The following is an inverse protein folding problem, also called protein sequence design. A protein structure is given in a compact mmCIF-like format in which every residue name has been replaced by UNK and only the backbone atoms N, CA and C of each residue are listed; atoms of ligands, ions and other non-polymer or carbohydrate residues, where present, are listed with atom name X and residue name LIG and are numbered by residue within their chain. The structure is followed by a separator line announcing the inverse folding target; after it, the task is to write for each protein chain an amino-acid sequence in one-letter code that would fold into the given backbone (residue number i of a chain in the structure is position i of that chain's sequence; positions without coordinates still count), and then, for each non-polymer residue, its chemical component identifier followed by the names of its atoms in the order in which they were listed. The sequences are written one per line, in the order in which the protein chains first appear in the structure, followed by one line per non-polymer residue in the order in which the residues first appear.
data_IF_052901869336
#
_entry.id   IF_052901869336
#
_cell.length_a   1.000
_cell.length_b   1.000
_cell.length_c   1.000
_cell.angle_alpha   90.00
_cell.angle_beta   90.00
_cell.angle_gamma   90.00
#
_symmetry.space_group_name_H-M   'P 1'
#
loop_
_entity.id
_entity.type
_entity.pdbx_description
1 polymer ?
#
# COMPACT_ATOMS: atom_id res chain seq x y z
N UNK A 1 37.83 -17.71 42.06
CA UNK A 1 37.57 -16.88 40.03
C UNK A 1 36.43 -17.44 39.89
N UNK A 2 35.48 -16.57 39.25
CA UNK A 2 34.24 -16.46 39.27
C UNK A 2 33.72 -17.31 38.05
N UNK A 3 32.67 -17.75 38.00
CA UNK A 3 31.69 -18.03 36.90
C UNK A 3 30.49 -17.33 36.99
N UNK A 4 30.47 -16.33 36.03
CA UNK A 4 29.46 -15.33 36.02
C UNK A 4 27.92 -15.89 35.49
N UNK A 5 27.41 -15.69 36.58
CA UNK A 5 25.71 -16.54 36.18
C UNK A 5 25.21 -15.14 34.93
N UNK A 6 25.34 -15.44 33.78
CA UNK A 6 24.35 -15.17 33.01
C UNK A 6 22.83 -14.96 33.37
N UNK A 7 22.69 -13.48 33.40
CA UNK A 7 21.11 -13.16 33.99
C UNK A 7 20.31 -13.08 32.51
N UNK A 8 19.90 -14.21 31.99
CA UNK A 8 18.71 -14.45 31.11
C UNK A 8 17.42 -13.41 31.41
N UNK A 9 17.62 -12.26 31.62
CA UNK A 9 16.54 -11.34 31.66
C UNK A 9 16.00 -11.32 30.35
N UNK A 10 14.77 -12.65 29.69
CA UNK A 10 14.03 -12.78 29.26
C UNK A 10 12.65 -12.36 29.72
N UNK A 11 12.29 -11.44 29.99
CA UNK A 11 11.26 -10.76 30.17
C UNK A 11 10.35 -11.16 29.23
N UNK A 12 9.78 -12.67 29.00
CA UNK A 12 8.90 -13.02 28.58
C UNK A 12 7.67 -13.06 29.29
N UNK A 13 7.04 -11.52 29.28
CA UNK A 13 5.74 -11.64 30.42
C UNK A 13 4.58 -12.12 29.21
N UNK A 14 4.60 -13.42 29.37
CA UNK A 14 3.34 -14.15 28.44
C UNK A 14 1.73 -14.30 28.94
N UNK A 15 1.99 -13.22 29.82
CA UNK A 15 0.52 -12.82 30.62
C UNK A 15 -0.22 -11.78 30.00
N UNK A 16 0.31 -11.46 28.30
CA UNK A 16 -0.69 -10.74 27.53
C UNK A 16 -1.58 -11.54 26.65
N UNK A 17 -1.87 -12.62 26.79
CA UNK A 17 -3.16 -13.45 26.20
C UNK A 17 -4.07 -13.21 25.81
N UNK A 18 -4.37 -12.03 24.73
CA UNK A 18 -5.09 -11.35 24.27
C UNK A 18 -6.35 -12.52 23.85
N UNK A 19 -6.89 -12.63 25.01
CA UNK A 19 -8.23 -14.02 24.47
C UNK A 19 -9.82 -12.88 23.98
N UNK A 20 -9.38 -11.51 23.88
CA UNK A 20 -10.16 -10.33 22.94
C UNK A 20 -9.75 -10.61 22.06
N UNK A 21 -10.28 -10.76 20.41
CA UNK A 21 -10.33 -10.44 19.04
C UNK A 21 -9.64 -8.60 18.94
N UNK A 22 -8.55 -8.13 19.14
CA UNK A 22 -8.20 -6.89 18.96
C UNK A 22 -9.36 -6.24 18.13
N UNK A 23 -9.76 -5.07 18.93
CA UNK A 23 -11.20 -4.38 18.64
C UNK A 23 -10.90 -4.15 16.91
N UNK A 24 -11.92 -4.72 15.80
CA UNK A 24 -11.43 -4.14 14.46
C UNK A 24 -11.81 -3.06 14.37
N UNK A 25 -11.00 -1.86 14.55
CA UNK A 25 -11.48 -0.52 14.37
C UNK A 25 -12.30 -0.81 12.71
N UNK A 26 -13.14 -0.21 12.65
CA UNK A 26 -14.03 -0.48 11.38
C UNK A 26 -13.30 -0.69 10.20
N UNK A 27 -12.73 -1.27 9.67
CA UNK A 27 -12.06 -1.91 8.48
C UNK A 27 -12.96 -1.25 7.22
N UNK A 28 -12.66 -0.13 7.04
CA UNK A 28 -13.44 0.60 5.57
C UNK A 28 -11.92 0.80 4.67
N UNK A 29 -12.69 0.69 3.38
CA UNK A 29 -11.35 1.17 2.56
C UNK A 29 -12.28 2.71 2.21
N UNK A 30 -10.62 3.84 2.37
CA UNK A 30 -11.16 5.00 1.86
C UNK A 30 -9.90 4.68 0.13
N UNK A 31 -10.60 6.27 -0.37
CA UNK A 31 -9.94 6.36 -1.62
C UNK A 31 -9.11 7.37 -1.19
N UNK A 32 -7.95 6.72 -2.52
CA UNK A 32 -6.67 7.84 -2.15
C UNK A 32 -6.64 9.42 -3.23
N UNK A 33 -6.84 10.15 -2.51
CA UNK A 33 -7.18 11.66 -2.99
C UNK A 33 -5.71 12.04 -3.88
N UNK A 34 -4.49 11.53 -3.94
CA UNK A 34 -3.04 11.79 -3.91
C UNK A 34 -3.02 11.42 -5.44
N UNK A 35 -2.75 12.83 -6.22
CA UNK A 35 -2.93 13.05 -7.37
C UNK A 35 -1.42 13.20 -7.59
N UNK A 36 -1.10 12.83 -8.88
CA UNK A 36 0.20 13.01 -9.48
C UNK A 36 -0.02 13.24 -10.83
N UNK A 37 0.28 14.73 -11.30
CA UNK A 37 -0.61 15.26 -11.75
C UNK A 37 -1.70 15.20 -12.35
N UNK A 38 -2.37 14.60 -13.38
CA UNK A 38 -3.59 14.85 -13.26
C UNK A 38 -4.29 13.61 -13.40
N UNK A 39 -3.65 12.42 -12.77
CA UNK A 39 -4.03 10.70 -12.73
C UNK A 39 -3.66 10.46 -11.13
N UNK A 40 -4.91 10.12 -10.64
CA UNK A 40 -4.97 9.79 -8.82
C UNK A 40 -3.94 8.48 -8.87
N UNK A 41 -3.17 8.75 -7.96
CA UNK A 41 -2.05 7.18 -7.73
C UNK A 41 -2.67 5.97 -7.77
N UNK A 42 -2.32 4.88 -8.42
CA UNK A 42 -2.75 3.46 -8.37
C UNK A 42 -1.16 3.03 -7.32
N UNK A 43 -2.10 1.57 -6.83
CA UNK A 43 -1.10 1.09 -5.49
C UNK A 43 -1.55 -0.13 -6.02
N UNK A 44 -0.42 -1.21 -6.25
CA UNK A 44 -0.64 -2.56 -5.91
C UNK A 44 -1.17 -3.00 -5.05
N UNK A 45 -2.00 -3.73 -4.92
CA UNK A 45 -2.81 -4.01 -4.30
C UNK A 45 -2.94 -5.57 -3.61
N UNK A 46 -2.61 -5.46 -2.11
CA UNK A 46 -1.74 -6.73 -1.00
C UNK A 46 -2.00 -7.47 -1.85
N UNK A 47 -3.48 -8.42 -1.64
CA UNK A 47 -3.96 -9.54 -2.08
C UNK A 47 -3.38 -9.97 -3.56
N UNK A 48 -3.81 -9.01 -4.56
CA UNK A 48 -3.62 -9.00 -5.98
C UNK A 48 -1.94 -9.65 -5.95
N UNK A 49 -1.21 -8.70 -5.45
CA UNK A 49 -0.42 -8.86 -5.57
C UNK A 49 0.75 -10.34 -4.68
N UNK A 50 -0.03 -10.62 -3.61
CA UNK A 50 0.36 -11.89 -3.23
C UNK A 50 0.06 -13.37 -3.89
N UNK A 51 -1.32 -13.05 -4.52
CA UNK A 51 -1.57 -14.31 -5.02
C UNK A 51 -1.05 -13.97 -6.62
N UNK A 52 -0.91 -13.46 -7.44
CA UNK A 52 0.14 -12.83 -8.63
C UNK A 52 0.90 -14.23 -9.10
N UNK A 53 0.96 -14.52 -10.02
CA UNK A 53 2.21 -15.50 -10.63
C UNK A 53 3.44 -14.66 -10.74
N UNK A 54 4.78 -15.31 -10.66
CA UNK A 54 6.25 -14.68 -10.78
C UNK A 54 5.72 -13.89 -12.26
N UNK A 55 6.41 -12.47 -12.21
CA UNK A 55 6.88 -12.05 -13.16
C UNK A 55 5.40 -11.40 -13.89
N UNK A 56 4.34 -11.54 -13.16
CA UNK A 56 3.01 -10.81 -13.86
C UNK A 56 2.67 -9.89 -13.39
N UNK A 57 2.47 -8.84 -13.64
CA UNK A 57 1.33 -7.25 -13.22
C UNK A 57 0.27 -7.30 -12.29
N UNK A 58 0.50 -8.09 -10.94
CA UNK A 58 -0.80 -7.24 -10.03
C UNK A 58 -1.28 -6.69 -10.30
N UNK A 59 -2.59 -6.62 -9.80
CA UNK A 59 -3.82 -5.63 -10.28
C UNK A 59 -3.61 -4.35 -9.06
N UNK A 60 -3.56 -2.89 -9.88
CA UNK A 60 -3.53 -2.18 -8.78
C UNK A 60 -5.22 -1.54 -8.06
N UNK A 61 -4.68 -0.68 -7.04
CA UNK A 61 -6.01 -0.21 -6.57
C UNK A 61 -6.01 0.98 -5.52
N UNK A 62 -6.71 2.07 -6.07
CA UNK A 62 -6.44 3.53 -5.59
C UNK A 62 -7.44 3.18 -4.00
N UNK A 63 -7.85 2.42 -3.74
CA UNK A 63 -8.53 2.24 -2.50
C UNK A 63 -7.27 1.13 -1.46
N UNK A 64 -7.07 2.14 -0.13
CA UNK A 64 -6.82 1.66 0.89
C UNK A 64 -7.08 1.39 2.25
N UNK A 65 -6.77 0.82 2.98
CA UNK A 65 -7.41 0.62 4.38
C UNK A 65 -6.32 1.41 5.30
N UNK A 66 -6.99 2.88 5.97
CA UNK A 66 -6.55 3.20 7.48
C UNK A 66 -5.59 2.78 8.34
N UNK A 67 -6.33 1.89 8.81
CA UNK A 67 -6.78 0.67 10.13
C UNK A 67 -5.36 0.03 9.81
N UNK A 68 -5.01 -0.82 8.58
CA UNK A 68 -4.08 -1.98 8.35
C UNK A 68 -2.62 -0.86 8.53
N UNK A 69 -3.04 0.20 7.73
CA UNK A 69 -1.86 1.03 7.65
C UNK A 69 -1.27 1.14 9.01
N UNK A 70 -1.70 1.88 9.77
CA UNK A 70 -1.26 1.86 11.71
C UNK A 70 -0.76 0.27 11.82
N UNK A 71 -2.19 -0.51 11.72
CA UNK A 71 -1.16 -1.97 12.17
C UNK A 71 -0.02 -1.99 11.63
N UNK A 72 0.20 -1.98 10.51
CA UNK A 72 1.08 -2.87 9.76
C UNK A 72 2.42 -1.55 9.39
N UNK A 73 2.58 -0.55 9.78
CA UNK A 73 3.53 0.51 9.36
C UNK A 73 3.98 0.64 8.37
N UNK A 74 2.70 0.76 7.40
CA UNK A 74 3.00 1.13 5.74
C UNK A 74 1.86 1.06 4.89
N UNK A 75 1.67 1.65 4.02
CA UNK A 75 0.48 1.70 3.21
C UNK A 75 0.47 0.59 2.69
N UNK A 76 -1.59 0.29 2.69
CA UNK A 76 -2.02 -1.11 2.68
C UNK A 76 -3.22 -0.73 1.95
N UNK A 77 -2.67 -0.90 0.29
CA UNK A 77 -3.80 -0.68 -1.01
C UNK A 77 -4.47 -2.36 -0.86
N UNK A 78 -5.35 -1.90 -0.69
CA UNK A 78 -6.91 -3.30 -1.20
C UNK A 78 -7.75 -2.90 -2.23
N UNK A 79 -8.41 -3.85 -3.04
CA UNK A 79 -9.31 -4.22 -4.14
C UNK A 79 -10.52 -4.51 -3.10
N UNK A 80 -11.26 -3.70 -3.93
CA UNK A 80 -13.28 -4.32 -3.12
C UNK A 80 -13.95 -5.02 -4.55
N UNK A 81 -12.73 -5.59 -5.15
CA UNK A 81 -13.30 -6.76 -6.03
C UNK A 81 -13.17 -7.98 -6.14
N UNK A 82 -14.07 -9.18 -6.20
CA UNK A 82 -13.39 -10.24 -6.32
C UNK A 82 -12.67 -11.23 -7.65
N UNK A 83 -11.83 -11.43 -6.97
CA UNK A 83 -10.50 -12.17 -8.04
C UNK A 83 -10.09 -13.45 -7.67
N UNK A 84 -9.91 -13.78 -9.31
CA UNK A 84 -9.88 -15.32 -9.29
C UNK A 84 -10.76 -16.33 -9.03
N UNK A 85 -12.18 -15.57 -9.73
CA UNK A 85 -13.69 -16.42 -9.56
C UNK A 85 -13.38 -17.89 -10.02
N UNK A 86 -12.13 -17.89 -11.26
CA UNK A 86 -12.02 -19.25 -11.69
C UNK A 86 -11.49 -20.32 -10.89
N UNK A 87 -10.45 -20.04 -9.67
CA UNK A 87 -10.47 -20.68 -8.46
C UNK A 87 -11.45 -20.98 -7.33
N UNK A 88 -12.52 -21.03 -7.49
CA UNK A 88 -13.99 -20.75 -6.69
C UNK A 88 -13.87 -19.79 -5.92
N UNK A 89 -13.06 -18.38 -5.84
CA UNK A 89 -13.13 -17.45 -4.63
C UNK A 89 -14.30 -16.74 -5.03
N UNK A 90 -14.94 -16.49 -3.77
CA UNK A 90 -16.47 -15.53 -3.51
C UNK A 90 -16.20 -14.21 -2.73
N UNK A 91 -14.84 -14.15 -2.04
CA UNK A 91 -14.28 -12.86 -1.77
C UNK A 91 -13.65 -11.80 -2.18
N UNK A 92 -14.30 -10.52 -1.85
CA UNK A 92 -13.29 -9.58 -2.36
C UNK A 92 -11.30 -9.55 -1.50
N UNK A 93 -10.90 -8.82 -2.56
CA UNK A 93 -9.53 -8.68 -1.92
C UNK A 93 -9.62 -7.61 -0.22
N UNK A 94 -10.66 -7.26 0.03
CA UNK A 94 -10.51 -6.38 1.30
C UNK A 94 -11.03 -7.81 2.07
N UNK A 95 -12.05 -8.71 1.82
CA UNK A 95 -12.34 -9.17 2.91
C UNK A 95 -11.28 -10.84 3.22
N UNK A 96 -10.65 -11.35 1.88
CA UNK A 96 -9.40 -12.05 2.23
C UNK A 96 -8.20 -11.28 3.12
N UNK A 97 -7.92 -9.83 3.20
CA UNK A 97 -7.02 -9.56 3.84
C UNK A 97 -7.31 -9.34 5.55
N UNK A 98 -8.62 -8.72 5.63
CA UNK A 98 -9.04 -8.09 7.02
C UNK A 98 -9.57 -9.80 7.80
N UNK A 99 -10.24 -10.84 6.87
CA UNK A 99 -10.61 -11.91 7.38
C UNK A 99 -9.64 -13.27 7.54
N UNK A 100 -9.62 -13.39 6.19
CA UNK A 100 -8.54 -14.66 6.11
C UNK A 100 -7.28 -14.72 6.52
N UNK A 101 -6.36 -13.08 6.37
CA UNK A 101 -5.27 -12.93 6.23
C UNK A 101 -4.88 -12.10 7.47
N UNK A 102 -6.18 -12.07 8.69
CA UNK A 102 -6.22 -11.16 9.76
C UNK A 102 -5.40 -10.07 9.78
N UNK A 103 -5.95 -9.42 8.58
CA UNK A 103 -5.18 -7.85 8.66
C UNK A 103 -4.05 -7.65 8.21
N UNK A 104 -3.22 -9.16 7.41
CA UNK A 104 -2.38 -9.13 7.45
C UNK A 104 -1.27 -9.87 7.87
N UNK A 105 -1.92 -10.74 9.20
CA UNK A 105 -0.76 -11.08 10.00
C UNK A 105 -0.54 -12.65 10.00
N UNK A 106 -1.80 -13.18 9.08
CA UNK A 106 -1.94 -14.90 9.08
C UNK A 106 -2.10 -15.27 7.34
N UNK A 107 -0.99 -14.23 6.56
CA UNK A 107 -0.75 -13.85 5.42
C UNK A 107 -0.04 -15.96 4.99
N UNK A 108 -0.08 -16.85 4.28
CA UNK A 108 0.72 -17.74 3.81
C UNK A 108 1.81 -17.68 3.74
N UNK A 109 2.99 -18.69 3.88
CA UNK A 109 4.37 -17.92 3.75
C UNK A 109 4.78 -17.74 2.33
N UNK A 110 4.32 -19.34 1.49
CA UNK A 110 4.38 -19.00 -0.02
C UNK A 110 4.12 -17.74 -1.06
N UNK A 111 3.37 -16.77 -0.13
CA UNK A 111 2.27 -15.84 -0.57
C UNK A 111 3.43 -14.43 -0.06
N UNK A 112 3.96 -14.54 1.36
CA UNK A 112 4.55 -13.24 1.92
C UNK A 112 5.87 -12.61 1.11
N UNK A 113 6.29 -13.55 0.18
CA UNK A 113 7.08 -12.97 -0.69
C UNK A 113 7.08 -12.11 -1.64
N UNK A 114 5.74 -12.09 -2.21
CA UNK A 114 5.18 -10.87 -2.92
C UNK A 114 4.50 -9.97 -2.77
N UNK A 115 4.34 -9.56 -1.39
CA UNK A 115 4.13 -8.22 -0.97
C UNK A 115 4.98 -7.09 -0.36
N UNK A 116 5.21 -6.34 -0.99
CA UNK A 116 5.58 -5.00 -0.60
C UNK A 116 5.49 -3.97 -0.22
N UNK A 117 5.52 -3.50 1.25
CA UNK A 117 4.85 -2.40 2.26
C UNK A 117 6.19 -0.98 1.48
N UNK A 118 5.13 -0.43 1.53
CA UNK A 118 6.03 0.80 1.18
C UNK A 118 5.16 2.03 2.14
N UNK A 119 6.52 2.18 2.82
CA UNK A 119 6.18 3.85 3.60
C UNK A 119 5.33 4.95 3.09
N UNK A 120 4.25 5.25 3.31
CA UNK A 120 4.06 6.79 3.17
C UNK A 120 5.11 7.80 3.17
N UNK A 121 5.38 8.08 1.94
CA UNK A 121 6.23 9.56 2.00
C UNK A 121 5.43 10.69 3.13
N UNK A 122 5.86 10.86 4.52
CA UNK A 122 5.38 11.88 4.98
C UNK A 122 4.96 13.39 4.60
N UNK A 123 3.73 13.96 4.50
CA UNK A 123 3.80 15.15 3.89
C UNK A 123 5.39 15.77 4.52
N UNK A 124 5.87 16.21 3.90
CA UNK A 124 7.14 17.37 4.13
C UNK A 124 6.32 19.01 3.69
N UNK A 125 5.85 19.19 4.83
CA UNK A 125 5.73 20.94 4.33
C UNK A 125 7.19 21.88 3.14
N UNK A 126 6.45 21.95 2.37
CA UNK A 126 7.42 22.95 1.21
C UNK A 126 8.19 22.29 0.69
N UNK A 127 7.93 22.13 -0.92
CA UNK A 127 8.62 22.15 -1.65
C UNK A 127 8.33 23.05 -2.93
N UNK A 128 8.31 24.20 -3.11
CA UNK A 128 7.83 24.80 -3.97
C UNK A 128 8.37 24.16 -5.36
N UNK A 129 7.33 24.04 -6.44
CA UNK A 129 7.67 23.20 -8.02
C UNK A 129 7.07 24.29 -8.82
N UNK A 130 8.15 25.56 -8.84
CA UNK A 130 8.29 26.68 -9.69
C UNK A 130 8.80 26.08 -10.74
N UNK A 131 7.49 25.05 -11.88
CA UNK A 131 8.16 25.14 -13.23
C UNK A 131 7.45 25.98 -13.97
N UNK A 132 7.90 27.55 -14.23
CA UNK A 132 7.82 28.28 -15.27
C UNK A 132 8.21 28.02 -16.82
N UNK A 133 7.35 27.15 -17.37
CA UNK A 133 6.68 27.21 -18.68
C UNK A 133 7.30 27.93 -19.24
N UNK A 134 8.10 28.52 -19.87
CA UNK A 134 8.75 29.43 -20.85
C UNK A 134 8.03 29.34 -22.27
N UNK A 135 7.00 30.53 -22.51
CA UNK A 135 6.22 30.69 -23.47
C UNK A 135 7.29 30.79 -24.64
N UNK A 136 7.71 30.36 -25.91
CA UNK A 136 8.39 31.09 -27.12
C UNK A 136 7.44 30.88 -27.93
N UNK A 137 6.93 32.94 -27.78
CA UNK A 137 6.42 33.37 -28.44
C UNK A 137 7.44 33.13 -30.35
N UNK A 138 6.48 32.48 -31.16
CA UNK A 138 7.07 32.11 -32.60
C UNK A 138 6.61 33.29 -33.12
N UNK A 139 7.13 34.78 -33.30
CA UNK A 139 7.10 35.73 -34.25
C UNK A 139 6.95 35.33 -35.43
N UNK A 140 5.87 34.73 -36.11
CA UNK A 140 5.64 34.75 -37.68
C UNK A 140 6.14 36.20 -38.22
N UNK A 141 6.85 36.41 -38.75
CA UNK A 141 7.36 37.89 -39.64
C UNK A 141 6.87 37.03 -40.89
N UNK A 142 5.49 37.53 -41.62
CA UNK A 142 4.99 37.69 -42.85
C UNK A 142 5.80 38.63 -43.47
N UNK A 143 6.59 38.46 -44.82
CA UNK A 143 7.22 39.12 -45.96
C UNK A 143 6.68 38.60 -47.20
N UNK A 144 5.29 38.81 -46.94
CA UNK A 144 4.63 38.64 -48.81
C UNK A 144 5.34 40.17 -49.29
N UNK A 145 5.34 39.76 -51.03
CA UNK A 145 5.30 40.90 -51.94
C UNK A 145 6.57 40.79 -52.65
N UNK A 146 6.71 40.35 -53.81
CA UNK A 146 6.54 40.64 -55.38
C UNK A 146 7.79 41.81 -54.93
N UNK A 147 8.48 42.23 -57.13
CA UNK A 147 7.97 41.75 -58.08
C UNK A 147 9.47 41.54 -58.83
#
# INVERSE_FOLDING_TARGET
MGVSAASFECNMNAEELVSVPIPVGKHRLRNNTNKYRRKRRQHSCKVCSAMAEPNTKSFESSFYCPSCEVLRGGYVPLCAKVRREETGNTLTCSQIWHTVWGCGTLIPVHLRKNIRYRKRKREDSDSEDSDEGEEHDVNYVDTGDSD
#
